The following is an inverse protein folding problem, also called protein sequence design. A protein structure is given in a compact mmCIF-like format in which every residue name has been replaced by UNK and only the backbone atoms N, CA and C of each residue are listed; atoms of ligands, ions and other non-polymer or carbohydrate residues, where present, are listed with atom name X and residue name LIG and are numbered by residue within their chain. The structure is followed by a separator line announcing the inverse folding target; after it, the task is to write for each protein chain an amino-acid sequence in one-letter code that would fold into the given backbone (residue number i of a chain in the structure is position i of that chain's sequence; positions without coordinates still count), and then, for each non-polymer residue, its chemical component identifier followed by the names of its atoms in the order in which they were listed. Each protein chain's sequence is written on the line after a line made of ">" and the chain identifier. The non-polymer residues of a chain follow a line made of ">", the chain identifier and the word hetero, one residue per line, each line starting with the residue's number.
data_IF_514525304544
#
_entry.id   IF_514525304544
#
_cell.length_a   1.000
_cell.length_b   1.000
_cell.length_c   1.000
_cell.angle_alpha   90.00
_cell.angle_beta   90.00
_cell.angle_gamma   90.00
#
_symmetry.space_group_name_H-M   'P 1'
#
loop_
_entity.id
_entity.type
_entity.pdbx_description
1 polymer ?
#
# COMPACT_ATOMS: atom_id res chain seq x y z
N UNK A 1 19.12 34.13 12.21
CA UNK A 1 19.76 32.94 10.90
C UNK A 1 20.23 32.03 12.02
N UNK A 2 19.68 30.88 12.04
CA UNK A 2 19.39 29.97 11.06
C UNK A 2 17.91 29.01 12.31
N UNK A 3 17.28 28.98 11.92
CA UNK A 3 16.11 27.52 12.55
C UNK A 3 15.37 26.80 11.32
N UNK A 4 15.70 26.01 11.22
CA UNK A 4 14.71 24.35 10.72
C UNK A 4 15.11 24.18 9.22
N UNK A 5 15.92 23.00 9.67
CA UNK A 5 16.05 22.25 8.53
C UNK A 5 16.58 20.34 9.05
N UNK A 6 16.70 20.03 10.38
CA UNK A 6 16.42 18.83 10.81
C UNK A 6 15.30 18.11 10.96
N UNK A 7 14.25 18.72 11.44
CA UNK A 7 13.24 17.67 11.56
C UNK A 7 12.08 16.91 9.95
N UNK A 8 12.51 18.10 9.01
CA UNK A 8 11.50 17.64 7.65
C UNK A 8 12.28 16.28 7.44
N UNK A 9 13.63 15.42 7.55
CA UNK A 9 13.89 14.36 6.96
C UNK A 9 14.01 13.24 7.76
N UNK A 10 13.29 13.59 9.17
CA UNK A 10 12.62 12.50 10.15
C UNK A 10 11.14 11.93 10.06
N UNK A 11 10.65 13.14 9.05
CA UNK A 11 9.27 13.23 8.56
C UNK A 11 9.09 12.39 7.17
N UNK A 12 10.27 12.59 6.25
CA UNK A 12 10.21 11.60 5.25
C UNK A 12 10.49 10.51 5.76
N UNK A 13 11.07 9.68 6.22
CA UNK A 13 11.91 8.36 6.65
C UNK A 13 10.30 7.37 6.94
N UNK A 14 9.80 8.21 8.03
CA UNK A 14 8.90 8.05 9.02
C UNK A 14 7.40 7.38 7.59
N UNK A 15 7.50 8.26 6.46
CA UNK A 15 6.80 8.67 5.32
C UNK A 15 6.82 7.36 4.37
N UNK A 16 8.09 7.27 4.33
CA UNK A 16 8.72 5.75 3.37
C UNK A 16 8.33 5.00 3.74
N UNK A 17 8.63 4.28 5.45
CA UNK A 17 8.00 2.99 6.15
C UNK A 17 6.68 3.04 6.47
N UNK A 18 6.07 3.96 6.40
CA UNK A 18 4.55 3.64 6.37
C UNK A 18 3.88 3.21 4.44
N UNK A 19 4.32 3.91 3.84
CA UNK A 19 4.13 3.34 2.62
C UNK A 19 4.32 2.16 2.38
N UNK A 20 5.34 1.73 2.63
CA UNK A 20 5.82 0.19 2.38
C UNK A 20 5.23 -0.48 2.97
N UNK A 21 4.60 -0.43 4.46
CA UNK A 21 4.18 -1.16 5.52
C UNK A 21 2.53 -1.40 4.75
N UNK A 22 2.28 -0.16 4.07
CA UNK A 22 0.76 -0.19 3.24
C UNK A 22 0.56 -1.19 2.08
N UNK A 23 1.81 -1.22 1.68
CA UNK A 23 1.94 -1.61 -0.34
C UNK A 23 1.72 -3.38 0.34
N UNK A 24 2.54 -3.88 1.40
CA UNK A 24 2.73 -5.01 2.08
C UNK A 24 1.36 -5.19 2.66
N UNK A 25 0.38 -4.82 3.37
CA UNK A 25 -0.77 -5.17 3.78
C UNK A 25 -1.56 -5.37 2.42
N UNK A 26 -1.62 -4.79 1.44
CA UNK A 26 -2.20 -4.49 0.26
C UNK A 26 -1.98 -5.60 -0.13
N UNK A 27 -0.67 -6.10 -0.76
CA UNK A 27 -0.40 -7.34 -1.28
C UNK A 27 -0.49 -8.68 -0.89
N UNK A 28 -0.75 -8.70 0.51
CA UNK A 28 -0.95 -9.66 1.50
C UNK A 28 -2.56 -9.82 1.36
N UNK A 29 -3.22 -8.98 1.50
CA UNK A 29 -5.07 -8.85 1.25
C UNK A 29 -5.29 -9.30 -0.45
N UNK A 30 -4.40 -8.74 -1.18
CA UNK A 30 -5.19 -9.35 -2.67
C UNK A 30 -4.25 -10.57 -2.99
N UNK A 31 -3.49 -11.71 -2.13
CA UNK A 31 -2.70 -13.13 -2.08
C UNK A 31 -4.36 -13.52 -1.50
N UNK A 32 -4.35 -13.63 -0.23
CA UNK A 32 -5.48 -13.87 0.56
C UNK A 32 -7.04 -13.85 -0.31
N UNK A 33 -7.54 -12.24 -1.23
CA UNK A 33 -8.60 -12.33 -1.90
C UNK A 33 -8.96 -13.60 -2.90
N UNK A 34 -7.30 -13.68 -3.89
CA UNK A 34 -7.00 -14.81 -5.13
C UNK A 34 -7.01 -15.90 -4.29
N UNK A 35 -6.69 -16.53 -2.72
CA UNK A 35 -6.88 -17.71 -2.30
C UNK A 35 -8.18 -17.91 -2.04
N UNK A 36 -9.12 -17.42 -1.79
CA UNK A 36 -10.65 -17.63 -1.63
C UNK A 36 -10.98 -17.89 -2.73
N UNK A 37 -10.80 -17.00 -3.73
CA UNK A 37 -11.39 -17.11 -5.98
C UNK A 37 -11.19 -18.49 -5.53
N UNK A 38 -9.82 -18.66 -5.54
CA UNK A 38 -8.99 -20.11 -6.36
C UNK A 38 -9.89 -21.29 -5.72
N UNK A 39 -9.84 -21.38 -4.29
CA UNK A 39 -10.89 -21.96 -2.83
C UNK A 39 -12.40 -22.26 -3.18
N UNK A 40 -12.77 -21.36 -4.20
CA UNK A 40 -13.91 -21.26 -4.67
C UNK A 40 -15.08 -20.43 -3.38
N UNK A 41 -13.92 -20.21 -2.13
CA UNK A 41 -15.31 -19.81 -1.33
C UNK A 41 -15.66 -17.69 -2.02
N UNK A 42 -17.31 -17.40 -1.60
CA UNK A 42 -17.31 -16.37 -1.98
C UNK A 42 -16.64 -15.18 -1.37
N UNK A 43 -16.22 -14.65 -2.99
CA UNK A 43 -15.38 -13.17 -2.46
C UNK A 43 -15.91 -12.68 -3.72
N UNK A 44 -16.22 -11.13 -2.78
CA UNK A 44 -16.53 -10.05 -4.10
C UNK A 44 -15.78 -9.69 -4.88
N UNK A 45 -15.73 -9.36 -6.35
CA UNK A 45 -15.08 -8.71 -7.61
C UNK A 45 -14.19 -8.12 -7.62
N UNK A 46 -14.86 -7.06 -7.21
CA UNK A 46 -14.66 -5.68 -6.93
C UNK A 46 -13.46 -5.13 -5.56
N UNK A 47 -13.08 -6.17 -4.91
CA UNK A 47 -12.27 -6.04 -3.90
C UNK A 47 -11.02 -6.47 -4.84
N UNK A 48 -11.01 -7.27 -5.11
CA UNK A 48 -9.91 -7.93 -6.29
C UNK A 48 -9.32 -6.75 -7.05
N UNK A 49 -10.09 -5.75 -7.72
CA UNK A 49 -10.10 -5.01 -8.73
C UNK A 49 -9.56 -3.50 -7.70
N UNK A 50 -10.16 -3.04 -6.32
CA UNK A 50 -9.95 -1.81 -5.86
C UNK A 50 -8.56 -2.30 -5.07
N UNK A 51 -8.12 -3.47 -5.10
CA UNK A 51 -6.95 -3.63 -4.28
C UNK A 51 -5.75 -3.61 -4.76
N UNK A 52 -5.66 -4.29 -6.28
CA UNK A 52 -4.87 -3.74 -7.43
C UNK A 52 -5.04 -2.49 -8.06
N UNK A 53 -5.67 -1.66 -7.89
CA UNK A 53 -5.99 -0.16 -8.02
C UNK A 53 -5.05 0.44 -7.12
N UNK A 54 -5.15 0.21 -5.77
CA UNK A 54 -4.74 1.00 -4.37
C UNK A 54 -3.17 0.49 -4.35
N UNK A 55 -2.61 -0.58 -5.13
CA UNK A 55 -1.73 -0.92 -5.26
C UNK A 55 -0.77 0.02 -6.22
N UNK A 56 -1.47 0.01 -7.86
CA UNK A 56 -1.19 0.86 -8.58
C UNK A 56 -0.81 2.23 -8.38
N UNK A 57 -2.23 2.91 -7.65
CA UNK A 57 -1.55 4.08 -7.40
C UNK A 57 -0.45 4.56 -6.34
N UNK A 58 -0.17 4.18 -5.19
CA UNK A 58 0.57 4.12 -4.73
C UNK A 58 2.38 3.84 -5.19
N UNK A 59 2.33 3.28 -6.21
CA UNK A 59 3.33 2.86 -7.23
C UNK A 59 3.81 3.86 -8.23
N UNK A 60 2.95 4.86 -8.34
CA UNK A 60 2.57 5.77 -9.51
C UNK A 60 3.11 7.00 -8.70
N UNK A 61 2.27 7.03 -7.80
CA UNK A 61 2.22 8.11 -6.82
C UNK A 61 3.86 8.42 -5.84
N UNK A 62 4.62 6.94 -6.49
CA UNK A 62 6.25 6.89 -5.56
C UNK A 62 7.43 7.40 -6.61
N UNK A 63 6.79 6.98 -8.29
CA UNK A 63 8.01 8.12 -9.45
C UNK A 63 7.72 9.11 -9.42
#
# INVERSE_FOLDING_TARGET
>A
MIKTNKQSNHNFHNNITGINSQILKLKKELILLKVKQKTKQKVKPHLIKKTKHKISQIFTSKQ
#
